data_IF_636038755247
#
_entry.id   IF_636038755247
#
_cell.length_a   1.000
_cell.length_b   1.000
_cell.length_c   1.000
_cell.angle_alpha   90.00
_cell.angle_beta   90.00
_cell.angle_gamma   90.00
#
_symmetry.space_group_name_H-M   'P 1'
#
loop_
_entity.id
_entity.type
_entity.pdbx_description
1 polymer ?
#
# COMPACT_ATOMS: atom_id res chain seq x y z
N UNK A 1 6.56 -7.25 3.31
CA UNK A 1 6.94 -8.49 2.72
C UNK A 1 7.97 -9.82 3.86
N UNK A 2 8.26 -9.17 4.67
CA UNK A 2 9.19 -10.04 5.71
C UNK A 2 7.94 -10.09 6.87
N UNK A 3 7.34 -9.05 6.90
CA UNK A 3 6.27 -8.97 8.32
C UNK A 3 5.19 -9.57 8.10
N UNK A 4 4.86 -9.79 6.53
CA UNK A 4 3.61 -10.45 5.65
C UNK A 4 4.53 -12.20 6.13
N UNK A 5 5.35 -12.62 6.05
CA UNK A 5 5.83 -14.06 6.28
C UNK A 5 6.07 -14.22 7.72
N UNK A 6 5.63 -13.33 8.45
CA UNK A 6 5.98 -13.63 10.22
C UNK A 6 4.89 -13.62 10.43
N UNK A 7 3.63 -12.55 9.56
CA UNK A 7 2.27 -13.12 10.27
C UNK A 7 1.71 -14.38 9.53
N UNK A 8 2.48 -14.70 9.16
CA UNK A 8 1.78 -16.50 8.12
C UNK A 8 2.14 -17.15 8.82
N UNK A 9 3.69 -17.17 9.30
CA UNK A 9 4.06 -17.99 10.33
C UNK A 9 3.29 -18.46 11.50
N UNK A 10 3.24 -17.28 11.77
CA UNK A 10 2.76 -17.21 13.19
C UNK A 10 1.28 -17.90 13.27
N UNK A 11 0.14 -17.46 11.75
CA UNK A 11 -0.61 -17.49 12.00
C UNK A 11 -0.88 -19.43 11.58
N UNK A 12 0.26 -20.23 11.06
CA UNK A 12 0.40 -21.47 11.00
C UNK A 12 1.15 -22.38 11.80
N UNK A 13 1.21 -21.31 12.90
CA UNK A 13 1.57 -21.64 14.61
C UNK A 13 0.45 -21.99 14.92
N UNK A 14 -0.05 -21.43 15.26
CA UNK A 14 -1.63 -20.96 16.02
C UNK A 14 -2.43 -21.96 15.52
N UNK A 15 -2.18 -22.37 14.37
CA UNK A 15 -2.80 -23.41 13.77
C UNK A 15 -2.68 -24.71 14.21
N UNK A 16 -1.36 -25.37 13.98
CA UNK A 16 -0.65 -26.57 14.27
C UNK A 16 -0.33 -26.87 15.83
N UNK A 17 -1.00 -25.41 16.92
CA UNK A 17 -0.99 -25.41 18.53
C UNK A 17 -2.41 -26.16 18.63
N UNK A 18 -3.41 -25.50 17.81
CA UNK A 18 -4.63 -26.28 18.00
C UNK A 18 -4.85 -27.52 17.49
N UNK A 19 -4.63 -27.91 16.83
CA UNK A 19 -4.74 -29.64 16.01
C UNK A 19 -3.72 -30.48 16.71
N UNK A 20 -4.32 -31.42 16.81
CA UNK A 20 -3.46 -32.71 17.44
C UNK A 20 -3.13 -33.73 16.34
N UNK A 21 -3.40 -33.45 15.24
CA UNK A 21 -3.09 -33.93 14.09
C UNK A 21 -2.85 -33.34 13.23
N UNK A 22 -1.34 -33.55 12.76
CA UNK A 22 -0.79 -33.28 11.06
C UNK A 22 -1.97 -33.21 10.08
N UNK A 23 -2.57 -34.21 9.25
CA UNK A 23 -3.04 -34.27 8.64
C UNK A 23 -4.61 -33.31 9.14
N UNK A 24 -4.99 -33.00 9.95
CA UNK A 24 -6.16 -32.31 10.36
C UNK A 24 -5.70 -30.77 10.08
N UNK A 25 -4.68 -30.65 10.43
CA UNK A 25 -3.86 -29.40 10.15
C UNK A 25 -3.22 -29.05 8.93
N UNK A 26 -2.96 -30.08 7.56
CA UNK A 26 -3.10 -29.68 6.42
C UNK A 26 -4.08 -29.01 5.98
N UNK A 27 -5.37 -29.69 6.46
CA UNK A 27 -6.91 -29.47 5.44
C UNK A 27 -7.49 -28.17 6.42
N UNK A 28 -6.66 -27.26 7.72
CA UNK A 28 -7.52 -26.22 7.74
C UNK A 28 -6.98 -24.98 6.91
N UNK A 29 -5.15 -25.34 7.22
CA UNK A 29 -4.62 -24.37 6.23
C UNK A 29 -4.82 -23.51 5.30
N UNK A 30 -5.35 -24.82 4.52
CA UNK A 30 -5.99 -23.89 2.88
C UNK A 30 -7.24 -23.48 3.29
N UNK A 31 -8.44 -23.78 4.42
CA UNK A 31 -9.07 -23.25 4.18
C UNK A 31 -9.54 -21.97 5.19
N UNK A 32 -8.54 -21.52 5.94
CA UNK A 32 -7.86 -20.34 6.12
C UNK A 32 -7.39 -19.13 5.56
N UNK A 33 -5.96 -19.96 4.56
CA UNK A 33 -5.58 -19.07 3.32
C UNK A 33 -6.31 -18.86 2.25
N UNK A 34 -7.55 -19.91 1.27
CA UNK A 34 -8.38 -19.08 0.58
C UNK A 34 -9.01 -17.78 0.54
N UNK A 35 -9.91 -17.69 1.86
CA UNK A 35 -10.30 -16.76 2.18
C UNK A 35 -9.42 -15.08 2.56
N UNK A 36 -8.48 -15.14 3.35
CA UNK A 36 -7.19 -14.32 3.06
C UNK A 36 -7.02 -14.41 1.65
N UNK A 37 -6.81 -14.98 0.30
CA UNK A 37 -6.24 -14.81 -0.93
C UNK A 37 -7.32 -13.90 -1.82
N UNK A 38 -8.73 -14.13 -1.49
CA UNK A 38 -9.80 -13.90 -2.29
C UNK A 38 -10.06 -12.68 -1.07
N UNK A 39 -9.99 -12.33 -0.47
CA UNK A 39 -10.59 -11.14 0.48
C UNK A 39 -9.00 -10.01 0.80
N UNK A 40 -8.06 -10.58 0.09
CA UNK A 40 -6.98 -9.89 -0.07
C UNK A 40 -7.53 -8.45 -0.59
N UNK A 41 -8.01 -8.23 -2.07
CA UNK A 41 -8.32 -7.63 -2.76
C UNK A 41 -8.04 -7.73 -4.00
N UNK A 42 -6.88 -8.69 -4.40
CA UNK A 42 -5.96 -9.06 -5.30
C UNK A 42 -6.36 -9.53 -6.46
N UNK A 43 -6.83 -10.40 -6.20
CA UNK A 43 -8.13 -11.58 -6.81
C UNK A 43 -8.77 -10.86 -7.33
N UNK A 44 -10.10 -10.98 -6.30
CA UNK A 44 -11.72 -10.12 -6.52
C UNK A 44 -11.34 -8.39 -5.81
N UNK A 45 -11.36 -7.43 -6.81
CA UNK A 45 -11.65 -6.10 -6.72
C UNK A 45 -12.51 -5.86 -5.41
N UNK A 46 -12.64 -4.63 -4.48
CA UNK A 46 -13.52 -4.56 -3.35
C UNK A 46 -14.61 -3.90 -4.33
N UNK A 47 -14.54 -3.37 -5.57
CA UNK A 47 -15.55 -3.05 -5.87
C UNK A 47 -16.48 -3.68 -6.07
N UNK A 48 -15.85 -4.56 -6.87
CA UNK A 48 -16.90 -5.66 -7.24
C UNK A 48 -17.24 -6.56 -6.14
N UNK A 49 -17.03 -6.39 -5.31
CA UNK A 49 -17.03 -7.41 -3.64
C UNK A 49 -18.71 -6.52 -3.33
N UNK A 50 -18.13 -4.96 -2.88
CA UNK A 50 -19.59 -4.33 -2.88
C UNK A 50 -20.18 -4.62 -3.61
N UNK A 51 -20.41 -4.19 -5.16
CA UNK A 51 -21.34 -4.07 -5.91
C UNK A 51 -22.24 -5.84 -5.49
N UNK A 52 -21.49 -6.78 -5.68
CA UNK A 52 -22.01 -8.38 -5.06
C UNK A 52 -22.33 -8.50 -3.53
N UNK A 53 -23.19 -7.45 -3.22
CA UNK A 53 -23.97 -7.40 -1.89
C UNK A 53 -23.87 -9.05 -1.35
N UNK A 54 -24.52 -10.12 -2.24
CA UNK A 54 -25.10 -11.84 -2.28
C UNK A 54 -23.40 -11.93 -1.82
N UNK A 55 -21.58 -12.04 -2.93
CA UNK A 55 -20.66 -12.84 -2.18
C UNK A 55 -20.68 -12.01 -0.55
N UNK A 56 -20.29 -11.30 -0.16
CA UNK A 56 -20.11 -10.63 1.29
C UNK A 56 -21.09 -10.80 1.75
N UNK A 57 -22.57 -11.07 1.69
CA UNK A 57 -23.50 -11.77 2.23
C UNK A 57 -23.30 -13.74 2.53
N UNK A 58 -22.71 -14.19 1.54
CA UNK A 58 -22.61 -15.72 1.84
C UNK A 58 -21.39 -16.06 2.09
N UNK A 59 -20.20 -15.18 2.59
CA UNK A 59 -18.85 -15.29 3.00
C UNK A 59 -19.48 -14.97 4.34
N UNK A 60 -20.32 -13.61 4.94
CA UNK A 60 -20.59 -13.45 6.40
C UNK A 60 -21.38 -14.52 7.09
N UNK A 61 -22.51 -15.24 6.42
CA UNK A 61 -23.26 -16.00 6.44
C UNK A 61 -22.25 -17.44 6.70
N UNK A 62 -21.27 -17.88 6.09
CA UNK A 62 -20.49 -18.61 6.32
C UNK A 62 -19.89 -18.96 7.42
N UNK A 63 -19.37 -17.38 8.29
CA UNK A 63 -18.79 -17.44 9.60
C UNK A 63 -19.39 -16.83 10.43
N UNK A 64 -20.76 -16.77 10.09
CA UNK A 64 -21.96 -16.53 11.32
C UNK A 64 -22.96 -17.13 11.88
N UNK A 65 -22.76 -18.22 12.62
CA UNK A 65 -24.03 -18.95 12.84
C UNK A 65 -25.78 -18.71 13.67
N UNK A 66 -25.45 -17.22 13.75
CA UNK A 66 -27.03 -16.58 14.38
C UNK A 66 -26.96 -15.05 13.46
N UNK A 67 -28.70 -15.55 13.17
CA UNK A 67 -29.06 -13.88 12.26
C UNK A 67 -29.26 -13.12 13.40
N UNK A 68 -29.07 -11.88 13.09
CA UNK A 68 -29.86 -10.43 13.27
C UNK A 68 -28.68 -9.21 13.34
N UNK A 69 -29.95 -8.49 12.43
CA UNK A 69 -30.08 -7.12 12.27
C UNK A 69 -29.95 -7.16 10.49
N UNK A 70 -30.48 -6.61 9.49
CA UNK A 70 -30.46 -5.61 8.40
C UNK A 70 -30.60 -4.47 8.96
N UNK A 71 -28.94 -3.79 8.78
CA UNK A 71 -28.35 -2.89 8.30
C UNK A 71 -27.47 -2.33 7.63
N UNK A 72 -28.42 -2.33 6.32
CA UNK A 72 -27.94 -1.12 4.80
C UNK A 72 -27.53 -0.61 4.83
N UNK A 73 -26.04 -0.40 5.89
CA UNK A 73 -25.25 0.55 5.72
C UNK A 73 -25.03 0.35 3.95
N UNK A 74 -25.71 1.49 3.07
CA UNK A 74 -25.04 1.71 1.89
C UNK A 74 -23.46 1.68 2.04
N UNK A 75 -22.89 1.10 1.44
CA UNK A 75 -21.05 1.77 1.27
C UNK A 75 -21.27 2.51 0.60
N UNK A 76 -20.06 3.73 1.40
CA UNK A 76 -20.43 4.96 1.45
C UNK A 76 -19.50 5.28 -0.02
N UNK A 77 -18.52 4.61 -0.17
CA UNK A 77 -17.77 4.07 -1.08
C UNK A 77 -17.51 3.07 -1.98
N UNK A 78 -17.54 2.48 -3.38
CA UNK A 78 -16.99 1.62 -4.10
C UNK A 78 -15.61 1.00 -3.70
N UNK A 79 -14.48 1.82 -3.12
CA UNK A 79 -13.68 1.64 -2.89
C UNK A 79 -13.57 1.07 -1.47
N UNK A 80 -14.61 1.38 -0.73
CA UNK A 80 -14.33 1.07 0.58
C UNK A 80 -14.27 -0.53 1.37
N UNK A 81 -13.12 -0.75 2.03
CA UNK A 81 -12.97 -2.42 2.47
C UNK A 81 -14.06 -2.35 3.39
N UNK A 82 -14.83 -3.77 2.84
CA UNK A 82 -15.48 -4.58 4.29
C UNK A 82 -15.07 -4.89 5.33
N UNK A 83 -15.83 -4.95 6.35
CA UNK A 83 -15.58 -5.22 7.76
C UNK A 83 -14.82 -6.49 8.11
N UNK A 84 -15.35 -7.35 7.34
CA UNK A 84 -14.24 -8.66 7.60
C UNK A 84 -13.22 -8.49 6.94
N UNK A 85 -12.71 -8.01 5.87
CA UNK A 85 -11.43 -8.22 5.00
C UNK A 85 -10.98 -7.35 5.94
N UNK A 86 -10.86 -6.24 6.59
CA UNK A 86 -9.93 -5.27 7.55
C UNK A 86 -9.56 -6.32 8.57
N UNK A 87 -9.85 -7.43 9.09
CA UNK A 87 -9.25 -8.97 9.64
C UNK A 87 -7.98 -9.47 8.75
N UNK A 88 -8.16 -9.27 7.47
CA UNK A 88 -7.15 -10.17 7.15
C UNK A 88 -5.99 -9.80 6.71
N UNK A 89 -4.93 -9.73 7.31
CA UNK A 89 -3.35 -9.28 7.62
C UNK A 89 -2.74 -9.11 5.89
N UNK A 90 -3.13 -10.13 5.00
CA UNK A 90 -2.58 -9.97 3.83
C UNK A 90 -3.48 -9.19 3.08
N UNK A 91 -4.69 -8.53 3.23
CA UNK A 91 -4.64 -7.11 2.69
C UNK A 91 -4.13 -6.23 2.96
N UNK A 92 -3.55 -5.71 4.24
CA UNK A 92 -2.74 -4.77 4.98
C UNK A 92 -1.80 -4.78 3.76
N UNK A 93 -0.95 -5.94 3.94
CA UNK A 93 0.35 -6.19 2.94
C UNK A 93 0.11 -5.90 1.64
N UNK A 94 -1.13 -6.40 0.98
CA UNK A 94 -1.12 -6.27 -0.11
C UNK A 94 -0.61 -4.59 -1.21
N UNK A 95 -2.08 -3.96 -0.12
CA UNK A 95 -2.65 -2.52 -0.01
C UNK A 95 -1.34 -1.80 0.06
N UNK A 96 -0.25 -2.11 1.04
CA UNK A 96 1.06 -1.33 1.46
C UNK A 96 2.19 -1.75 0.13
N UNK A 97 2.16 -3.21 -0.39
CA UNK A 97 2.94 -3.38 -1.92
C UNK A 97 2.50 -2.07 -2.53
N UNK A 98 1.42 -2.77 -3.45
CA UNK A 98 1.07 -1.87 -4.09
C UNK A 98 0.86 -0.22 -4.64
N UNK A 99 0.84 0.35 -3.26
CA UNK A 99 0.93 1.57 -3.09
C UNK A 99 2.52 2.05 -3.19
N UNK A 100 3.41 0.88 -2.38
CA UNK A 100 4.77 0.73 -2.81
C UNK A 100 5.43 0.97 -3.97
N UNK A 101 5.18 0.18 -4.26
CA UNK A 101 5.32 -0.15 -5.94
C UNK A 101 4.96 1.29 -7.05
N UNK A 102 4.17 2.01 -6.85
CA UNK A 102 3.46 3.37 -7.27
C UNK A 102 3.86 4.65 -6.74
N UNK A 103 4.83 4.77 -5.73
CA UNK A 103 5.18 5.46 -4.79
C UNK A 103 6.78 5.35 -4.45
N UNK A 104 7.10 4.24 -4.39
CA UNK A 104 8.35 4.13 -3.94
C UNK A 104 9.60 3.88 -5.20
N UNK A 105 8.83 4.01 -6.08
CA UNK A 105 10.03 3.76 -7.47
C UNK A 105 10.89 4.98 -7.97
N UNK A 106 11.92 3.90 -8.49
CA UNK A 106 13.23 5.48 -8.37
C UNK A 106 12.79 6.44 -9.16
N UNK A 107 11.32 6.76 -10.19
CA UNK A 107 11.30 7.71 -10.59
C UNK A 107 10.60 8.53 -10.03
N UNK A 108 8.92 8.04 -9.59
CA UNK A 108 7.82 8.62 -8.78
C UNK A 108 8.54 9.00 -7.38
N UNK A 109 9.65 8.27 -6.96
CA UNK A 109 10.10 8.73 -6.04
C UNK A 109 10.95 10.08 -6.06
N UNK A 110 11.15 10.57 -6.94
CA UNK A 110 12.24 11.77 -7.24
C UNK A 110 11.47 12.73 -8.03
N UNK A 111 10.35 12.56 -8.63
CA UNK A 111 9.42 13.20 -9.43
C UNK A 111 8.12 14.07 -8.09
N UNK A 112 8.02 13.27 -7.19
CA UNK A 112 6.53 13.36 -6.32
C UNK A 112 8.36 14.46 -4.70
N UNK A 113 9.28 13.88 -4.70
CA UNK A 113 10.24 14.75 -3.83
C UNK A 113 10.15 16.27 -4.58
N UNK A 114 11.22 16.59 -6.29
CA UNK A 114 10.95 17.60 -6.79
C UNK A 114 9.52 18.47 -6.72
N UNK A 115 8.56 17.55 -6.93
CA UNK A 115 7.45 18.37 -7.00
C UNK A 115 7.19 18.95 -5.49
N UNK A 116 7.25 18.29 -4.15
CA UNK A 116 6.61 18.88 -3.03
C UNK A 116 7.65 20.03 -2.09
N UNK A 117 9.05 19.50 -2.86
CA UNK A 117 9.90 20.83 -2.70
C UNK A 117 9.82 22.29 -3.30
N UNK A 118 9.38 22.19 -4.74
CA UNK A 118 9.04 22.98 -5.80
C UNK A 118 7.78 23.84 -4.84
N UNK A 119 6.54 23.12 -4.53
CA UNK A 119 5.57 23.60 -3.70
C UNK A 119 5.67 24.09 -2.44
N UNK A 120 7.02 23.91 -1.29
CA UNK A 120 7.57 24.34 -0.64
C UNK A 120 8.44 25.93 -0.82
N UNK A 121 9.24 25.68 -1.89
CA UNK A 121 9.99 26.83 -1.80
C UNK A 121 9.24 28.00 -2.74
N UNK A 122 8.47 27.55 -3.43
CA UNK A 122 7.45 28.87 -4.86
C UNK A 122 6.71 29.84 -3.61
N UNK A 123 6.73 29.83 -2.69
CA UNK A 123 5.60 30.86 -1.98
C UNK A 123 6.64 31.77 -1.23
N UNK A 124 8.37 31.21 -1.19
CA UNK A 124 9.35 31.71 -0.23
C UNK A 124 10.29 32.31 -1.00
N UNK A 125 10.33 32.29 -2.48
CA UNK A 125 11.51 32.00 -2.83
C UNK A 125 12.01 33.67 -3.48
N UNK A 126 12.49 34.38 -2.19
CA UNK A 126 12.52 35.57 -1.99
C UNK A 126 14.11 35.71 -2.31
N UNK A 127 15.51 35.25 -2.01
CA UNK A 127 16.02 35.45 -2.72
C UNK A 127 16.85 35.08 -3.90
N UNK A 128 17.70 35.40 -4.68
CA UNK A 128 18.61 34.50 -5.94
C UNK A 128 19.21 33.52 -5.78
N UNK A 129 19.45 32.77 -4.96
CA UNK A 129 20.16 31.73 -4.63
C UNK A 129 18.72 30.54 -4.39
N UNK A 130 17.44 31.23 -3.84
CA UNK A 130 15.78 30.30 -3.44
C UNK A 130 15.70 30.22 -4.99
N UNK A 131 15.43 31.53 -5.87
CA UNK A 131 15.19 31.19 -7.02
C UNK A 131 15.76 30.53 -8.21
N UNK A 132 16.73 30.28 -7.83
CA UNK A 132 17.84 29.66 -8.73
C UNK A 132 17.82 28.18 -8.55
N UNK A 133 17.59 27.53 -7.33
CA UNK A 133 17.54 26.18 -6.90
C UNK A 133 16.38 25.88 -7.37
N UNK A 134 15.00 26.60 -7.18
CA UNK A 134 13.44 26.40 -7.84
C UNK A 134 13.74 26.50 -9.21
N UNK A 135 14.20 26.90 -9.89
CA UNK A 135 14.23 26.90 -11.29
C UNK A 135 14.60 25.58 -11.38
N UNK A 136 16.31 25.29 -10.88
CA UNK A 136 16.89 23.82 -11.15
C UNK A 136 15.47 22.76 -10.57
N UNK A 137 14.94 22.56 -9.69
CA UNK A 137 13.76 21.67 -9.40
C UNK A 137 13.42 21.80 -10.73
N UNK A 138 12.45 22.74 -10.75
CA UNK A 138 11.34 23.03 -12.36
C UNK A 138 12.07 22.02 -13.15
N UNK A 139 13.17 22.38 -13.22
CA UNK A 139 14.04 21.72 -14.62
C UNK A 139 14.21 19.85 -14.48
N UNK A 140 14.42 19.89 -13.44
CA UNK A 140 14.53 18.22 -12.83
C UNK A 140 13.29 17.61 -12.88
N UNK A 141 11.87 18.31 -12.27
CA UNK A 141 11.02 17.98 -12.94
C UNK A 141 10.18 17.36 -14.23
N UNK A 142 10.49 18.97 -15.08
CA UNK A 142 10.42 18.31 -16.35
C UNK A 142 11.26 17.31 -17.16
N UNK A 143 12.47 17.32 -16.82
CA UNK A 143 13.55 15.98 -17.24
C UNK A 143 12.56 15.02 -17.25
N UNK A 144 12.55 14.26 -15.83
CA UNK A 144 11.99 13.53 -15.31
C UNK A 144 10.67 13.05 -15.76
N UNK A 145 9.72 13.75 -16.37
CA UNK A 145 8.64 14.05 -16.71
C UNK A 145 8.93 13.32 -18.27
N UNK A 146 9.36 13.16 -18.39
CA UNK A 146 9.98 12.87 -20.15
C UNK A 146 11.54 11.90 -20.11
N UNK A 147 11.74 11.13 -19.22
CA UNK A 147 13.08 10.84 -18.92
C UNK A 147 13.31 10.03 -19.88
N UNK A 148 14.20 9.80 -21.19
CA UNK A 148 14.69 8.68 -22.02
C UNK A 148 16.07 8.26 -21.92
N UNK A 149 16.17 7.01 -22.33
CA UNK A 149 17.89 6.75 -22.28
C UNK A 149 18.22 6.03 -23.96
N UNK A 150 19.32 5.61 -24.34
CA UNK A 150 19.49 4.32 -25.04
C UNK A 150 19.47 3.16 -24.54
N UNK A 151 19.71 3.00 -23.09
CA UNK A 151 19.46 1.80 -22.38
C UNK A 151 19.16 1.50 -21.21
N UNK A 152 17.88 1.19 -20.42
CA UNK A 152 18.07 1.15 -18.72
C UNK A 152 18.79 1.47 -17.89
N UNK A 153 20.49 1.02 -18.53
CA UNK A 153 21.38 1.90 -17.35
C UNK A 153 21.39 2.98 -17.82
N UNK A 154 21.49 4.02 -18.87
CA UNK A 154 21.96 5.08 -19.07
C UNK A 154 20.50 5.82 -18.31
N UNK A 155 19.30 5.11 -18.20
CA UNK A 155 18.19 6.03 -17.52
C UNK A 155 18.57 5.95 -16.06
N UNK A 156 18.97 4.87 -15.34
CA UNK A 156 19.23 4.64 -14.07
C UNK A 156 20.43 5.93 -13.54
N UNK A 157 21.72 5.80 -14.72
CA UNK A 157 22.45 6.86 -14.77
C UNK A 157 22.23 8.30 -14.76
N UNK A 158 21.02 8.95 -15.13
CA UNK A 158 20.60 10.22 -15.49
C UNK A 158 19.80 10.65 -14.35
N UNK A 159 18.67 9.30 -13.53
CA UNK A 159 18.32 9.87 -12.21
C UNK A 159 18.79 9.54 -10.86
N UNK A 160 20.32 9.25 -10.88
CA UNK A 160 21.33 9.13 -9.67
C UNK A 160 22.07 10.84 -10.33
N UNK A 161 22.10 11.46 -11.81
CA UNK A 161 22.48 12.69 -12.19
C UNK A 161 21.61 13.69 -11.53
N UNK A 162 20.52 13.36 -11.44
CA UNK A 162 19.56 14.56 -10.76
C UNK A 162 19.63 14.59 -9.01
N UNK A 163 19.93 13.84 -8.38
CA UNK A 163 19.73 13.70 -6.64
C UNK A 163 21.12 14.82 -6.19
N UNK A 164 22.05 15.13 -6.43
CA UNK A 164 22.93 16.14 -6.39
C UNK A 164 21.89 17.29 -6.62
N UNK A 165 21.52 18.09 -7.63
CA UNK A 165 20.96 19.12 -7.99
C UNK A 165 19.43 19.34 -6.80
N UNK A 166 18.60 18.11 -6.91
CA UNK A 166 17.79 17.87 -5.90
C UNK A 166 18.28 18.62 -4.17
N UNK A 167 19.04 17.95 -3.98
CA UNK A 167 19.90 18.16 -2.61
C UNK A 167 20.56 19.21 -2.63
N UNK A 168 20.16 20.42 -3.44
CA UNK A 168 20.91 21.76 -3.91
C UNK A 168 22.33 22.12 -3.78
N UNK A 169 23.09 20.19 -3.91
CA UNK A 169 24.54 20.82 -3.92
C UNK A 169 25.53 21.16 -5.22
N UNK A 170 24.12 21.23 -6.15
CA UNK A 170 24.93 21.47 -7.96
C UNK A 170 23.59 22.04 -8.54
N UNK A 171 23.72 22.74 -9.58
CA UNK A 171 22.63 23.48 -10.22
C UNK A 171 22.91 22.83 -11.59
N UNK A 172 21.02 22.69 -12.05
CA UNK A 172 20.68 21.73 -13.05
C UNK A 172 21.32 22.12 -14.23
N UNK A 173 22.27 20.93 -14.72
CA UNK A 173 23.23 21.19 -16.41
C UNK A 173 22.17 20.04 -17.51
N UNK A 174 21.94 20.82 -17.83
CA UNK A 174 21.11 19.84 -19.50
C UNK A 174 21.85 19.69 -20.13
N UNK A 175 23.41 20.46 -20.20
CA UNK A 175 24.38 19.14 -21.16
C UNK A 175 24.93 17.93 -20.75
N UNK A 176 24.50 17.55 -19.61
CA UNK A 176 24.88 16.10 -18.95
C UNK A 176 23.72 15.13 -19.42
N UNK A 177 22.59 15.46 -19.89
CA UNK A 177 21.41 14.73 -20.49
C UNK A 177 21.03 15.03 -22.05
N UNK A 178 21.97 15.65 -22.83
CA UNK A 178 22.22 15.46 -24.45
C UNK A 178 21.75 13.83 -25.02
N UNK A 179 22.27 13.13 -24.35
CA UNK A 179 22.06 11.81 -25.11
C UNK A 179 20.82 11.16 -24.01
N UNK A 180 20.34 11.85 -23.43
CA UNK A 180 19.12 11.61 -22.97
C UNK A 180 17.62 11.27 -23.92
N UNK A 181 17.94 10.87 -24.75
CA UNK A 181 16.91 10.35 -25.92
C UNK A 181 17.65 8.82 -26.49
N UNK A 182 16.13 8.28 -26.49
CA UNK A 182 16.57 6.85 -26.94
C UNK A 182 14.92 5.81 -26.87
N UNK A 183 15.23 4.76 -27.53
CA UNK A 183 13.38 3.96 -27.32
C UNK A 183 13.44 3.38 -26.11
N UNK A 184 14.35 3.70 -24.82
CA UNK A 184 13.58 3.32 -23.51
C UNK A 184 13.35 4.48 -22.67
N UNK A 185 12.15 4.51 -22.28
CA UNK A 185 11.33 5.75 -21.56
C UNK A 185 11.70 5.23 -20.21
N UNK A 186 11.79 5.99 -19.15
CA UNK A 186 11.71 6.24 -17.93
C UNK A 186 10.15 5.32 -17.22
N UNK A 187 9.29 5.71 -18.21
CA UNK A 187 8.10 5.48 -17.42
C UNK A 187 7.55 3.88 -17.79
N UNK A 188 8.69 2.92 -18.64
CA UNK A 188 8.64 2.31 -19.43
C UNK A 188 9.08 0.92 -18.27
N UNK A 189 10.06 1.63 -17.64
CA UNK A 189 10.97 0.97 -16.77
C UNK A 189 10.17 0.94 -15.31
N UNK A 190 9.60 1.78 -14.66
CA UNK A 190 9.35 2.30 -13.45
C UNK A 190 7.86 2.31 -13.45
N UNK A 191 7.12 2.14 -14.12
CA UNK A 191 5.86 2.76 -13.76
C UNK A 191 4.98 2.13 -14.83
N UNK A 192 4.08 0.96 -13.59
CA UNK A 192 3.20 0.15 -14.07
C UNK A 192 2.04 0.83 -14.27
N UNK A 193 1.31 1.53 -15.60
CA UNK A 193 0.04 2.13 -15.64
C UNK A 193 -1.31 1.70 -14.81
N UNK A 194 -1.30 0.31 -14.75
CA UNK A 194 -2.88 -0.66 -14.14
C UNK A 194 -2.28 0.08 -12.63
N UNK A 195 -1.03 -0.12 -11.96
CA UNK A 195 -1.19 0.15 -10.63
C UNK A 195 -1.49 1.50 -10.69
N UNK A 196 -0.89 2.51 -11.07
CA UNK A 196 -0.94 4.27 -11.36
C UNK A 196 -2.71 4.28 -11.64
N UNK A 197 -2.94 3.76 -12.47
CA UNK A 197 -4.55 3.98 -12.54
C UNK A 197 -5.20 3.50 -11.27
N UNK A 198 -4.81 2.50 -10.55
CA UNK A 198 -5.88 2.26 -9.70
C UNK A 198 -5.50 2.74 -8.04
N UNK A 199 -4.46 3.85 -8.07
CA UNK A 199 -3.72 4.50 -6.91
C UNK A 199 -4.75 5.71 -7.96
N UNK A 200 -4.48 6.21 -8.63
CA UNK A 200 -5.30 7.44 -9.28
C UNK A 200 -6.72 7.48 -8.79
N UNK A 201 -7.42 6.46 -9.44
CA UNK A 201 -8.82 6.26 -8.69
C UNK A 201 -9.38 6.14 -7.42
N UNK A 202 -8.34 5.72 -6.44
CA UNK A 202 -7.97 5.61 -5.04
C UNK A 202 -8.16 7.32 -4.82
N UNK A 203 -7.15 7.68 -5.06
CA UNK A 203 -6.89 9.26 -4.77
C UNK A 203 -7.96 10.44 -4.62
N UNK A 204 -8.75 10.17 -6.02
CA UNK A 204 -9.77 10.81 -6.50
C UNK A 204 -10.78 10.56 -5.70
N UNK A 205 -11.46 8.83 -5.58
CA UNK A 205 -12.66 8.75 -4.39
C UNK A 205 -12.47 9.43 -3.01
N UNK A 206 -11.16 9.36 -2.68
CA UNK A 206 -10.95 9.48 -0.87
C UNK A 206 -10.74 11.18 -1.45
N UNK A 207 -10.38 11.97 -2.11
CA UNK A 207 -10.16 14.07 -2.00
C UNK A 207 -11.40 14.14 -3.16
N UNK A 208 -12.87 13.57 -3.27
CA UNK A 208 -13.76 13.69 -4.00
C UNK A 208 -14.15 15.63 -2.75
N UNK A 209 -14.29 16.54 -3.17
CA UNK A 209 -14.85 17.91 -2.96
C UNK A 209 -16.04 17.68 -2.59
N UNK A 210 -17.08 16.27 -3.30
CA UNK A 210 -18.67 16.89 -3.80
C UNK A 210 -18.96 15.81 -2.12
N UNK A 211 -17.88 15.37 -1.73
CA UNK A 211 -18.14 14.39 -0.29
C UNK A 211 -18.21 15.52 0.43
N UNK A 212 -19.18 15.42 1.80
CA UNK A 212 -18.94 16.00 3.42
C UNK A 212 -17.64 15.49 4.05
N UNK A 213 -17.81 14.30 3.87
CA UNK A 213 -16.45 13.03 4.27
C UNK A 213 -15.22 12.45 3.45
N UNK A 214 -14.20 12.57 3.87
CA UNK A 214 -13.19 11.72 3.30
C UNK A 214 -12.97 10.11 3.70
N UNK A 215 -13.44 9.10 3.16
CA UNK A 215 -13.90 7.83 3.30
C UNK A 215 -12.08 7.26 3.37
N UNK A 216 -12.54 6.17 3.60
CA UNK A 216 -11.04 4.94 3.70
C UNK A 216 -10.98 4.04 2.51
N UNK A 217 -10.62 4.69 1.41
CA UNK A 217 -10.62 3.74 0.66
C UNK A 217 -9.34 2.53 0.70
N UNK A 218 -9.90 1.51 -0.32
CA UNK A 218 -8.41 0.55 -0.73
C UNK A 218 -7.87 1.58 -1.62
N UNK A 219 -6.61 1.41 -1.41
CA UNK A 219 -5.38 2.34 -1.82
C UNK A 219 -5.46 3.79 -1.98
N UNK A 220 -6.04 4.01 -0.83
CA UNK A 220 -5.78 5.02 -0.38
C UNK A 220 -5.11 5.79 0.25
N UNK A 221 -3.75 6.86 0.10
CA UNK A 221 -2.60 7.05 0.35
C UNK A 221 -2.99 7.58 2.42
N UNK A 222 -3.53 8.10 2.89
CA UNK A 222 -4.33 8.66 2.97
C UNK A 222 -5.08 7.34 4.52
N UNK A 223 -5.31 7.31 5.66
CA UNK A 223 -6.17 6.58 6.43
C UNK A 223 -6.61 7.07 7.59
N UNK A 224 -8.32 7.53 7.53
CA UNK A 224 -8.31 8.29 8.75
C UNK A 224 -9.34 7.30 9.76
N UNK A 225 -8.61 7.30 10.67
CA UNK A 225 -9.46 7.09 11.82
C UNK A 225 -9.18 7.99 12.82
N UNK A 226 -10.69 7.92 14.43
CA UNK A 226 -10.65 8.71 15.01
C UNK A 226 -10.65 10.28 14.75
N UNK A 227 -11.02 10.51 13.51
CA UNK A 227 -10.22 11.90 12.70
C UNK A 227 -9.07 12.38 12.28
N UNK A 228 -7.88 11.43 13.27
CA UNK A 228 -6.76 11.92 12.73
C UNK A 228 -6.10 10.82 11.12
N UNK A 229 -5.67 11.39 10.66
CA UNK A 229 -4.73 11.04 9.40
C UNK A 229 -3.87 9.79 9.62
N UNK A 230 -3.74 9.62 9.19
CA UNK A 230 -2.45 8.59 8.88
C UNK A 230 -1.82 7.88 7.58
N UNK A 231 -0.48 8.09 7.48
CA UNK A 231 -0.26 7.94 6.10
C UNK A 231 -0.04 6.19 5.62
N UNK A 232 -0.63 5.58 4.69
CA UNK A 232 -0.87 4.01 3.98
C UNK A 232 0.37 3.67 4.86
N UNK A 233 1.33 3.64 4.54
CA UNK A 233 2.79 2.93 5.37
C UNK A 233 2.68 2.59 6.46
N UNK A 234 2.42 3.75 7.23
CA UNK A 234 2.48 3.82 8.84
C UNK A 234 1.56 2.95 9.21
N UNK A 235 0.32 3.07 8.57
CA UNK A 235 -1.02 2.27 9.37
C UNK A 235 -0.96 0.73 8.66
N UNK A 236 -0.66 0.39 7.69
CA UNK A 236 -0.39 -0.65 7.27
C UNK A 236 0.56 -1.91 8.06
N UNK A 237 1.76 -1.45 8.36
CA UNK A 237 3.18 -1.46 8.79
C UNK A 237 2.49 -2.30 10.31
N UNK A 238 1.62 -0.69 11.04
CA UNK A 238 1.18 -0.95 12.37
C UNK A 238 0.21 -2.20 12.39
N UNK A 239 -0.47 -1.75 11.76
CA UNK A 239 -1.62 -3.10 11.44
C UNK A 239 -0.94 -4.46 11.39
N UNK A 240 0.08 -5.22 10.72
CA UNK A 240 0.66 -6.17 10.52
C UNK A 240 1.81 -6.52 11.55
N UNK A 241 2.13 -5.02 12.39
CA UNK A 241 2.93 -5.69 13.22
C UNK A 241 1.85 -6.19 14.66
N UNK A 242 1.09 -5.34 15.08
CA UNK A 242 0.39 -5.82 15.98
C UNK A 242 -0.45 -7.25 15.81
N UNK A 243 -1.63 -7.29 14.49
CA UNK A 243 -1.64 -8.95 14.04
C UNK A 243 -1.00 -9.70 14.04
N UNK A 244 0.56 -9.69 14.22
CA UNK A 244 1.33 -10.29 14.20
C UNK A 244 1.30 -11.10 15.65
N UNK A 245 1.71 -9.68 16.51
CA UNK A 245 1.86 -9.72 18.23
C UNK A 245 0.51 -10.82 18.38
N UNK A 246 -0.55 -10.18 18.24
CA UNK A 246 -2.05 -10.82 18.52
C UNK A 246 -1.50 -12.50 18.50
N UNK A 247 -1.50 -12.77 17.53
CA UNK A 247 -1.07 -14.07 16.95
C UNK A 247 -0.06 -14.99 18.02
N UNK A 248 0.98 -14.20 18.08
CA UNK A 248 1.87 -14.63 18.83
C UNK A 248 1.92 -14.72 20.55
N UNK A 249 0.62 -13.77 20.80
CA UNK A 249 -0.09 -13.74 22.06
C UNK A 249 -0.75 -14.84 22.50
N UNK A 250 -1.54 -15.11 21.06
CA UNK A 250 -2.71 -16.33 21.30
C UNK A 250 -1.96 -17.43 21.35
N UNK A 251 -0.98 -17.63 20.75
CA UNK A 251 0.02 -18.91 20.76
C UNK A 251 0.63 -19.09 21.89
N UNK A 252 1.10 -18.14 22.53
CA UNK A 252 1.65 -18.17 23.92
C UNK A 252 0.57 -18.87 24.95
N UNK A 253 -0.52 -18.19 25.03
CA UNK A 253 -1.96 -18.51 25.99
C UNK A 253 -2.08 -19.77 25.73
N UNK A 254 -2.36 -20.54 24.50
CA UNK A 254 -2.77 -22.04 24.08
C UNK A 254 -1.53 -22.63 24.75
N UNK A 255 -0.12 -22.41 24.73
CA UNK A 255 0.67 -23.40 24.91
C UNK A 255 0.75 -23.63 26.18
N UNK A 256 0.48 -21.90 26.99
CA UNK A 256 0.42 -22.14 28.28
C UNK A 256 -0.53 -23.17 28.99
N UNK A 257 -1.88 -22.99 28.13
CA UNK A 257 -2.62 -23.60 28.68
C UNK A 257 -2.99 -25.82 28.85
N UNK A 258 -2.26 -26.07 27.62
CA UNK A 258 -1.60 -27.27 27.46
C UNK A 258 -0.72 -27.51 28.34
N UNK A 259 0.14 -26.75 28.81
CA UNK A 259 1.16 -27.24 29.64
C UNK A 259 0.35 -27.25 30.82
N UNK A 260 -0.30 -26.63 31.79
CA UNK A 260 -1.02 -26.45 32.68
C UNK A 260 -1.97 -27.85 32.85
N UNK A 261 -2.84 -28.06 31.97
CA UNK A 261 -3.39 -29.28 32.00
C UNK A 261 -2.73 -30.65 31.75
N UNK A 262 -1.73 -30.72 31.23
CA UNK A 262 -1.02 -31.98 31.60
C UNK A 262 0.14 -31.87 33.13
N UNK A 263 -0.08 -30.98 33.69
CA UNK A 263 0.75 -31.08 34.91
C UNK A 263 -0.42 -31.83 36.03
N UNK A 264 -1.82 -31.42 36.06
CA UNK A 264 -2.71 -32.32 36.73
C UNK A 264 -3.56 -34.14 36.10
#
# INVERSE_FOLDING_TARGET
MFLTAMSGVALGLVISSLVADPKTAANIVPLVLIPQIIMGGALIKYEDMNRNLGLVYSFSHWFSEHPNSEKTKKTESKLQVPLICQFIAMRWSYEEMIVAQAKLNPLMQRQDYAHDEIQKLAPKADTPQQRAHLNGLKDVLALLSGLEGPSARDVDRYLKLVDPVMAGKQRFDRSLFKDAKGPVTADQLYVNQKVSDLISRAEMEQNDYRRGNKPNVFFGLEKRYFGIAFGVFTFDTVVLIVSTLVLLFVLHWILRKQLEVRRT
#
